data_IF_418257464472
#
_entry.id   IF_418257464472
#
_cell.length_a   1.000
_cell.length_b   1.000
_cell.length_c   1.000
_cell.angle_alpha   90.00
_cell.angle_beta   90.00
_cell.angle_gamma   90.00
#
_symmetry.space_group_name_H-M   'P 1'
#
loop_
_entity.id
_entity.type
_entity.pdbx_description
1 polymer ?
#
# COMPACT_ATOMS: atom_id res chain seq x y z
N UNK A 1 6.04 -6.64 -10.75
CA UNK A 1 5.55 -5.51 -9.83
C UNK A 1 3.65 -5.40 -9.38
N UNK A 2 3.38 -6.04 -8.46
CA UNK A 2 2.06 -5.56 -8.25
C UNK A 2 1.64 -4.16 -8.13
N UNK A 3 0.60 -3.80 -8.98
CA UNK A 3 0.65 -2.60 -8.22
C UNK A 3 -1.18 -2.41 -8.97
N UNK A 4 -2.05 -1.41 -8.03
CA UNK A 4 -3.31 -1.51 -7.73
C UNK A 4 -3.85 0.32 -7.11
N UNK A 5 -4.89 0.28 -8.29
CA UNK A 5 -5.01 1.43 -7.93
C UNK A 5 -7.30 2.19 -7.77
N UNK A 6 -7.24 2.83 -7.02
CA UNK A 6 -8.60 2.95 -7.12
C UNK A 6 -8.56 4.10 -8.50
N UNK A 7 -10.01 3.84 -9.45
CA UNK A 7 -9.61 4.75 -10.71
C UNK A 7 -11.47 5.10 -10.92
N UNK A 8 -11.61 6.37 -11.27
CA UNK A 8 -13.39 6.89 -11.40
C UNK A 8 -14.16 6.36 -12.42
N UNK A 9 -15.22 6.16 -12.49
CA UNK A 9 -15.94 5.51 -13.45
C UNK A 9 -15.54 5.92 -14.90
N UNK A 10 -14.27 5.13 -15.49
CA UNK A 10 -14.01 5.36 -16.41
C UNK A 10 -13.49 4.21 -17.22
N UNK A 11 -13.78 4.08 -18.54
CA UNK A 11 -13.28 2.71 -19.43
C UNK A 11 -11.55 2.49 -18.98
N UNK A 12 -11.31 1.38 -18.98
CA UNK A 12 -9.93 0.68 -19.06
C UNK A 12 -10.10 -0.54 -19.94
N UNK A 13 -8.77 -0.69 -20.55
CA UNK A 13 -8.62 -1.79 -21.16
C UNK A 13 -8.06 -2.71 -20.93
N UNK A 14 -8.27 -4.06 -21.46
CA UNK A 14 -7.92 -5.40 -21.06
C UNK A 14 -6.80 -5.83 -20.54
N UNK A 15 -5.96 -4.93 -20.41
CA UNK A 15 -4.38 -5.26 -19.82
C UNK A 15 -4.72 -4.85 -18.50
N UNK A 16 -5.34 -3.75 -17.83
CA UNK A 16 -5.79 -3.37 -16.56
C UNK A 16 -6.84 -4.01 -15.74
N UNK A 17 -6.64 -5.20 -15.73
CA UNK A 17 -7.84 -6.11 -15.32
C UNK A 17 -8.65 -5.59 -14.04
N UNK A 18 -9.87 -5.34 -13.74
CA UNK A 18 -10.69 -4.50 -12.75
C UNK A 18 -10.95 -6.12 -11.50
N UNK A 19 -10.90 -5.37 -10.73
CA UNK A 19 -11.39 -5.75 -9.42
C UNK A 19 -12.74 -5.10 -8.83
N UNK A 20 -14.04 -5.52 -9.31
CA UNK A 20 -15.66 -5.16 -8.96
C UNK A 20 -15.77 -5.59 -7.28
N UNK A 21 -15.81 -4.53 -6.39
CA UNK A 21 -16.37 -5.16 -5.19
C UNK A 21 -17.93 -5.33 -4.86
N UNK A 22 -18.02 -6.32 -4.28
CA UNK A 22 -20.06 -6.31 -4.31
C UNK A 22 -20.29 -5.00 -3.18
N UNK A 23 -21.52 -4.55 -3.38
CA UNK A 23 -22.27 -3.17 -3.22
C UNK A 23 -22.01 -3.62 -1.46
N UNK A 24 -21.86 -4.39 -0.81
CA UNK A 24 -22.14 -4.82 0.50
C UNK A 24 -20.82 -4.20 1.55
N UNK A 25 -20.01 -4.23 0.81
CA UNK A 25 -18.38 -4.30 1.72
C UNK A 25 -18.05 -2.26 1.62
N UNK A 26 -18.17 -2.39 2.95
CA UNK A 26 -17.57 -0.83 3.08
C UNK A 26 -16.17 -0.62 2.19
N UNK A 27 -16.28 1.02 1.60
CA UNK A 27 -15.01 1.15 0.72
C UNK A 27 -13.66 1.60 1.73
N UNK A 28 -13.75 1.76 3.07
CA UNK A 28 -12.92 1.47 3.94
C UNK A 28 -12.24 0.71 3.85
N UNK A 29 -13.09 -0.90 3.79
CA UNK A 29 -12.01 -2.08 3.77
C UNK A 29 -11.73 -2.56 2.54
N UNK A 30 -12.31 -1.86 1.19
CA UNK A 30 -11.57 -1.89 0.14
C UNK A 30 -10.24 -0.81 0.11
N UNK A 31 -10.03 0.20 0.85
CA UNK A 31 -9.05 0.76 1.15
C UNK A 31 -6.94 0.13 1.73
N UNK A 32 -8.23 -0.69 2.38
CA UNK A 32 -7.38 -2.10 3.15
C UNK A 32 -6.99 -2.65 2.38
N UNK A 33 -7.66 -3.47 1.65
CA UNK A 33 -7.37 -4.47 0.17
C UNK A 33 -6.46 -3.58 -0.33
N UNK A 34 -6.53 -2.41 -1.03
CA UNK A 34 -5.69 -1.60 -1.87
C UNK A 34 -4.53 -1.65 -1.50
N UNK A 35 -4.43 -0.97 0.01
CA UNK A 35 -3.17 -1.29 0.68
C UNK A 35 -2.09 -2.07 0.79
N UNK A 36 -2.64 -3.68 0.50
CA UNK A 36 -2.61 -4.84 1.09
C UNK A 36 -2.01 -4.95 -0.29
N UNK A 37 -2.70 -4.95 -0.97
CA UNK A 37 -2.04 -5.13 -3.11
C UNK A 37 -0.97 -4.64 -3.43
N UNK A 38 -0.75 -2.98 -3.29
CA UNK A 38 0.63 -2.23 -3.08
C UNK A 38 1.80 -2.56 -1.84
N UNK A 39 1.43 -3.45 -1.09
CA UNK A 39 2.36 -3.12 0.00
C UNK A 39 3.70 -4.38 -0.99
N UNK A 40 4.79 -3.71 0.11
CA UNK A 40 6.35 -4.69 -0.86
C UNK A 40 6.31 -5.99 -0.67
N UNK A 41 5.95 -6.43 0.43
CA UNK A 41 5.28 -7.82 1.05
C UNK A 41 4.41 -8.38 -0.06
N UNK A 42 3.45 -8.36 -1.03
CA UNK A 42 2.67 -8.75 -1.35
C UNK A 42 3.28 -8.50 -2.52
N UNK A 43 4.10 -7.54 -3.00
CA UNK A 43 4.84 -7.85 -4.31
C UNK A 43 5.78 -8.43 -4.28
N UNK A 44 6.76 -8.48 -2.93
CA UNK A 44 7.43 -9.66 -3.16
C UNK A 44 7.32 -11.50 -3.61
N UNK A 45 6.25 -11.76 -2.85
CA UNK A 45 5.00 -12.50 -2.98
C UNK A 45 5.30 -12.98 -4.31
N UNK A 46 4.25 -11.66 -5.04
CA UNK A 46 3.76 -11.64 -6.31
C UNK A 46 4.86 -12.11 -7.77
N UNK A 47 6.11 -11.80 -7.12
CA UNK A 47 7.34 -11.93 -8.10
C UNK A 47 7.36 -13.05 -7.81
N UNK A 48 7.66 -13.75 -7.45
CA UNK A 48 7.83 -15.19 -7.37
C UNK A 48 7.07 -16.32 -8.22
N UNK A 49 5.76 -16.28 -7.92
CA UNK A 49 4.88 -16.25 -9.03
C UNK A 49 4.80 -16.42 -10.33
N UNK A 50 5.43 -14.97 -10.70
CA UNK A 50 5.06 -14.19 -11.86
C UNK A 50 6.05 -14.48 -13.00
N UNK A 51 6.01 -15.63 -13.81
CA UNK A 51 7.28 -16.19 -14.59
C UNK A 51 7.33 -15.07 -16.29
N UNK A 52 6.44 -13.57 -16.38
CA UNK A 52 6.23 -13.15 -17.62
C UNK A 52 5.90 -11.41 -17.23
N UNK A 53 5.47 -10.81 -18.26
CA UNK A 53 4.96 -9.64 -18.11
C UNK A 53 3.51 -9.41 -17.67
N UNK A 54 3.12 -10.54 -17.90
CA UNK A 54 1.34 -10.40 -17.21
C UNK A 54 0.99 -10.80 -15.75
N UNK A 55 0.13 -10.03 -14.97
CA UNK A 55 0.03 -10.69 -13.86
C UNK A 55 -1.94 -10.78 -14.08
N UNK A 56 -2.10 -12.10 -14.11
CA UNK A 56 -3.52 -12.85 -14.53
C UNK A 56 -3.67 -13.03 -13.05
N UNK A 57 -5.91 -13.11 -13.30
CA UNK A 57 -6.08 -13.53 -12.22
C UNK A 57 -6.02 -14.38 -11.26
N UNK A 58 -5.19 -15.64 -11.95
CA UNK A 58 -5.52 -17.62 -11.65
C UNK A 58 -3.99 -17.00 -10.38
N UNK A 59 -2.99 -16.27 -11.03
CA UNK A 59 -1.67 -15.83 -10.07
C UNK A 59 -2.07 -14.96 -8.62
N UNK A 60 -3.05 -13.90 -9.05
CA UNK A 60 -3.31 -13.01 -8.18
C UNK A 60 -4.07 -13.65 -6.72
N UNK A 61 -4.96 -14.71 -7.26
CA UNK A 61 -6.33 -15.64 -6.03
C UNK A 61 -5.14 -16.66 -5.41
N UNK A 62 -4.08 -17.09 -5.82
CA UNK A 62 -2.92 -17.55 -5.47
C UNK A 62 -2.25 -17.00 -4.03
N UNK A 63 -2.11 -15.49 -4.44
CA UNK A 63 -1.20 -14.67 -3.26
C UNK A 63 -2.01 -14.61 -1.84
N UNK A 64 -1.03 -14.39 -0.98
CA UNK A 64 -1.77 -14.60 0.11
C UNK A 64 -2.23 -13.18 0.60
N UNK A 65 -3.64 -12.78 0.75
CA UNK A 65 -4.29 -11.37 0.68
C UNK A 65 -4.91 -11.74 2.33
N UNK A 66 -4.72 -10.70 3.35
CA UNK A 66 -5.10 -10.65 4.61
C UNK A 66 -6.48 -10.66 4.55
N UNK A 67 -7.41 -11.65 5.66
CA UNK A 67 -8.73 -11.67 4.92
C UNK A 67 -9.56 -10.32 5.48
N UNK A 68 -10.51 -9.86 5.20
CA UNK A 68 -11.32 -8.58 5.90
C UNK A 68 -11.12 -8.88 7.18
N UNK A 69 -11.44 -9.72 7.90
CA UNK A 69 -11.83 -9.33 9.78
C UNK A 69 -10.61 -8.80 10.37
N UNK A 70 -9.19 -8.97 9.45
CA UNK A 70 -8.45 -8.67 10.24
C UNK A 70 -8.34 -7.12 10.60
N UNK A 71 -8.84 -6.50 10.03
CA UNK A 71 -9.30 -4.56 9.93
C UNK A 71 -9.97 -4.49 11.14
N UNK A 72 -11.07 -5.14 11.50
CA UNK A 72 -11.85 -4.96 12.49
C UNK A 72 -11.62 -4.88 13.92
N UNK A 73 -10.20 -5.50 14.15
CA UNK A 73 -9.37 -5.37 15.32
C UNK A 73 -8.87 -4.00 15.27
N UNK A 74 -8.67 -3.68 16.82
CA UNK A 74 -7.70 -2.67 17.56
C UNK A 74 -6.37 -2.34 16.88
N UNK A 75 -6.25 -1.25 16.42
CA UNK A 75 -4.75 -0.71 15.38
C UNK A 75 -3.85 -1.15 16.55
N UNK A 76 -2.79 -2.19 16.33
CA UNK A 76 -1.84 -2.84 17.52
C UNK A 76 -0.63 -1.23 17.60
N UNK A 77 -0.90 -0.77 16.91
CA UNK A 77 0.44 0.68 17.15
C UNK A 77 -0.83 2.22 17.61
N UNK A 78 -2.02 1.97 17.41
CA UNK A 78 -2.65 2.98 18.52
C UNK A 78 -3.82 3.10 18.91
N UNK A 79 -4.20 3.74 19.97
CA UNK A 79 -4.91 3.08 20.93
C UNK A 79 -6.55 4.18 20.74
N UNK A 80 -6.36 4.95 19.74
CA UNK A 80 -7.55 5.17 19.44
C UNK A 80 -7.95 4.79 18.37
N UNK A 81 -7.93 4.33 17.20
CA UNK A 81 -8.31 3.78 16.06
C UNK A 81 -8.60 2.44 16.04
N UNK A 82 -9.60 1.77 14.99
CA UNK A 82 -9.11 0.35 14.57
C UNK A 82 -8.21 0.58 13.32
N UNK A 83 -7.59 -0.62 13.04
CA UNK A 83 -6.33 -0.97 11.83
C UNK A 83 -7.05 -0.45 10.82
N UNK A 84 -8.33 -0.99 10.23
CA UNK A 84 -9.28 -0.14 9.15
C UNK A 84 -9.43 1.47 9.09
N UNK A 85 -9.73 2.05 10.14
CA UNK A 85 -9.80 3.47 10.01
C UNK A 85 -7.97 4.15 9.69
N UNK A 86 -6.93 3.46 10.56
CA UNK A 86 -5.68 3.82 10.66
C UNK A 86 -4.95 3.46 9.13
N UNK A 87 -5.37 2.64 8.62
CA UNK A 87 -4.77 1.87 7.23
C UNK A 87 -5.74 2.87 5.84
N UNK A 88 -7.20 3.09 6.36
CA UNK A 88 -8.08 3.70 5.10
C UNK A 88 -7.66 5.39 5.41
N UNK A 89 -7.25 5.75 5.94
CA UNK A 89 -7.06 7.25 5.87
C UNK A 89 -5.46 7.70 5.63
N UNK A 90 -4.64 6.85 5.28
CA UNK A 90 -3.13 6.80 4.61
C UNK A 90 -3.57 6.97 3.51
N UNK A 91 -4.32 5.75 2.91
CA UNK A 91 -4.69 5.28 1.52
C UNK A 91 -5.87 6.62 0.68
N UNK A 92 -6.55 7.08 1.75
CA UNK A 92 -7.79 8.33 0.88
C UNK A 92 -6.37 9.34 0.62
N UNK A 93 -5.98 9.38 1.46
CA UNK A 93 -4.84 10.73 1.40
C UNK A 93 -3.72 10.67 0.20
N UNK A 94 -3.12 9.56 0.21
CA UNK A 94 -2.68 9.13 -0.76
C UNK A 94 -3.66 9.08 -2.08
N UNK A 95 -4.71 8.83 -2.09
CA UNK A 95 -5.28 8.70 -3.79
C UNK A 95 -6.24 9.68 -3.85
N UNK A 96 -6.68 10.21 -2.84
CA UNK A 96 -7.88 11.32 -3.08
C UNK A 96 -7.30 12.64 -3.18
N UNK A 97 -6.19 12.92 -3.89
CA UNK A 97 -5.55 14.35 -4.66
C UNK A 97 -6.09 15.16 -5.73
N UNK A 98 -7.06 14.74 -6.49
CA UNK A 98 -7.36 15.26 -7.31
C UNK A 98 -9.38 15.30 -7.40
N UNK A 99 -9.93 15.94 -7.59
CA UNK A 99 -11.92 15.91 -7.72
C UNK A 99 -12.66 15.08 -8.21
N UNK A 100 -11.68 14.35 -9.13
CA UNK A 100 -12.22 13.31 -9.32
C UNK A 100 -12.53 11.94 -8.49
N UNK A 101 -11.87 11.88 -7.59
CA UNK A 101 -11.68 10.86 -6.52
C UNK A 101 -12.72 11.84 -5.43
N UNK A 102 -13.24 13.18 -5.21
CA UNK A 102 -14.26 13.52 -4.32
C UNK A 102 -15.43 12.11 -3.92
N UNK A 103 -16.39 11.18 -4.95
CA UNK A 103 -16.94 10.19 -4.67
C UNK A 103 -16.56 9.21 -4.01
N UNK A 104 -15.26 8.57 -3.80
CA UNK A 104 -14.60 7.73 -3.14
C UNK A 104 -14.50 8.28 -1.61
N UNK A 105 -14.00 9.84 -1.46
CA UNK A 105 -13.68 10.61 -0.75
C UNK A 105 -15.26 10.56 0.48
N UNK A 106 -16.31 11.27 0.16
CA UNK A 106 -17.24 11.35 0.52
C UNK A 106 -18.13 9.96 1.05
N UNK A 107 -18.01 8.74 0.15
CA UNK A 107 -18.57 7.97 0.52
C UNK A 107 -17.66 6.77 1.97
N UNK A 108 -16.26 7.77 2.44
CA UNK A 108 -15.49 6.98 3.55
C UNK A 108 -15.40 8.34 4.27
N UNK A 109 -16.46 9.30 4.41
CA UNK A 109 -16.24 10.24 5.31
C UNK A 109 -15.06 11.10 5.48
N UNK A 110 -14.01 11.03 4.37
CA UNK A 110 -12.79 11.87 4.55
C UNK A 110 -12.96 13.26 3.62
N UNK A 111 -11.88 13.94 4.43
CA UNK A 111 -12.49 15.38 4.36
C UNK A 111 -11.28 16.23 3.58
N UNK A 112 -9.86 14.98 3.44
CA UNK A 112 -9.04 15.66 2.85
C UNK A 112 -7.87 17.06 3.25
N UNK A 113 -7.16 17.32 2.81
CA UNK A 113 -6.52 19.29 3.95
C UNK A 113 -7.46 20.08 3.06
N UNK A 114 -8.55 19.85 2.01
CA UNK A 114 -8.95 20.75 1.93
C UNK A 114 -10.18 21.13 2.66
N UNK A 115 -10.70 20.48 2.69
CA UNK A 115 -11.94 20.09 3.73
C UNK A 115 -13.34 19.62 2.85
N UNK A 116 -12.77 19.29 1.57
CA UNK A 116 -13.76 18.84 0.52
C UNK A 116 -13.54 17.43 -0.57
N UNK A 117 -12.64 16.98 0.78
CA UNK A 117 -12.62 15.38 0.17
C UNK A 117 -11.22 15.26 -0.34
N UNK A 118 -10.44 16.90 -0.62
CA UNK A 118 -9.14 15.77 -2.08
C UNK A 118 -8.19 16.70 -0.85
N UNK A 119 -7.41 15.63 -1.03
CA UNK A 119 -5.88 15.97 -0.13
C UNK A 119 -4.87 16.33 -1.15
N UNK A 120 -3.97 17.47 -0.54
CA UNK A 120 -2.98 18.35 -1.48
C UNK A 120 -1.65 17.66 -1.17
N UNK A 121 -1.36 17.22 -2.59
CA UNK A 121 -0.53 16.36 -2.87
C UNK A 121 0.69 17.31 -2.66
N UNK A 122 1.68 16.57 -1.22
CA UNK A 122 2.97 16.71 -1.26
C UNK A 122 3.84 15.24 -1.23
N UNK A 123 4.82 15.44 -1.69
CA UNK A 123 5.98 14.31 -2.17
C UNK A 123 6.55 13.79 -0.71
N UNK A 124 7.14 14.75 0.25
CA UNK A 124 7.28 14.31 1.46
C UNK A 124 6.39 13.33 2.56
N UNK A 125 5.46 13.83 2.67
CA UNK A 125 4.43 13.39 3.39
C UNK A 125 3.78 11.92 2.58
N UNK A 126 3.47 11.92 1.34
CA UNK A 126 3.80 10.66 0.41
C UNK A 126 4.56 9.70 0.60
N UNK A 127 5.78 9.76 0.61
CA UNK A 127 6.12 8.68 0.91
C UNK A 127 6.44 8.62 2.11
N UNK A 128 6.51 9.48 3.34
CA UNK A 128 5.92 9.03 4.67
C UNK A 128 4.99 7.92 4.81
N UNK A 129 3.84 7.88 4.13
CA UNK A 129 2.56 7.05 4.11
C UNK A 129 2.59 6.08 3.41
N UNK A 130 3.14 5.92 2.23
CA UNK A 130 3.59 5.07 2.20
C UNK A 130 4.86 3.59 2.93
N UNK A 131 5.92 4.63 3.36
CA UNK A 131 6.32 3.53 4.38
C UNK A 131 5.93 3.09 5.35
N UNK A 132 5.01 3.79 6.33
CA UNK A 132 3.98 3.73 7.19
C UNK A 132 3.05 2.35 7.07
N UNK A 133 2.54 2.39 5.51
CA UNK A 133 1.60 1.79 5.11
C UNK A 133 2.82 0.07 4.94
N UNK A 134 3.58 0.33 4.19
CA UNK A 134 4.52 -0.77 4.04
C UNK A 134 5.09 -1.49 5.04
N UNK A 135 5.48 -0.47 6.34
CA UNK A 135 5.70 -1.21 7.73
C UNK A 135 4.51 -2.16 8.31
N UNK A 136 3.18 -1.42 8.19
CA UNK A 136 2.26 -2.08 8.90
C UNK A 136 2.07 -3.60 8.25
N UNK A 137 2.23 -3.57 6.88
CA UNK A 137 2.00 -4.84 6.24
C UNK A 137 3.27 -5.85 6.63
N UNK A 138 4.68 -5.46 6.86
CA UNK A 138 5.38 -6.26 7.19
C UNK A 138 4.76 -6.90 8.77
N UNK A 139 4.61 -6.05 9.77
CA UNK A 139 4.20 -6.30 10.76
C UNK A 139 2.86 -7.42 10.51
N UNK A 140 1.85 -6.61 9.67
CA UNK A 140 0.69 -7.67 9.84
C UNK A 140 0.67 -9.18 9.85
N UNK A 141 1.92 -9.24 8.15
CA UNK A 141 2.03 -10.69 7.82
C UNK A 141 3.35 -11.29 8.71
N UNK A 142 3.71 -11.21 9.64
CA UNK A 142 4.58 -11.36 11.06
C UNK A 142 6.35 -11.23 10.15
N UNK A 143 6.31 -10.29 9.43
CA UNK A 143 7.66 -10.30 8.97
C UNK A 143 8.72 -9.68 9.83
N UNK A 144 9.61 -10.60 10.02
CA UNK A 144 10.35 -10.24 11.40
C UNK A 144 11.41 -9.01 10.52
N UNK A 145 12.11 -8.05 11.10
CA UNK A 145 13.25 -6.63 10.74
C UNK A 145 13.95 -7.43 9.57
N UNK A 146 14.73 -7.87 9.94
CA UNK A 146 15.85 -8.48 8.85
C UNK A 146 15.30 -9.12 7.73
N UNK A 147 14.27 -9.64 7.66
CA UNK A 147 13.28 -9.98 6.56
C UNK A 147 12.77 -9.30 5.67
N UNK A 148 11.97 -8.39 6.57
CA UNK A 148 11.77 -7.03 5.85
C UNK A 148 13.63 -6.64 4.96
N UNK A 149 14.32 -6.36 5.65
CA UNK A 149 15.11 -5.80 5.27
C UNK A 149 15.90 -6.60 3.89
N UNK A 150 16.10 -7.72 4.34
CA UNK A 150 16.05 -8.27 3.41
C UNK A 150 15.36 -8.37 1.86
N UNK A 151 13.84 -8.66 1.94
CA UNK A 151 12.71 -8.16 1.02
C UNK A 151 12.65 -6.98 0.11
N UNK A 152 13.10 -5.55 0.86
CA UNK A 152 13.43 -4.25 0.18
C UNK A 152 14.99 -4.47 -0.09
N UNK A 153 15.77 -4.90 -0.06
CA UNK A 153 17.21 -4.94 -0.88
C UNK A 153 16.70 -5.78 -2.03
N UNK A 154 15.88 -6.78 -2.43
CA UNK A 154 15.63 -7.42 -3.80
C UNK A 154 14.94 -6.41 -4.51
N UNK A 155 14.47 -5.21 -4.30
CA UNK A 155 13.74 -3.92 -5.09
C UNK A 155 14.47 -3.09 -5.77
N UNK A 156 16.08 -3.11 -5.35
CA UNK A 156 17.10 -2.23 -5.89
C UNK A 156 17.79 -2.92 -6.61
N UNK A 157 17.15 -4.73 -6.75
CA UNK A 157 18.18 -5.19 -7.93
C UNK A 157 17.78 -5.87 -9.23
N UNK A 158 16.62 -5.14 -9.83
CA UNK A 158 16.38 -5.26 -11.29
C UNK A 158 17.24 -5.31 -12.22
N UNK A 159 18.11 -5.95 -12.38
CA UNK A 159 18.93 -6.11 -13.36
C UNK A 159 18.61 -5.66 -14.72
N UNK A 160 17.77 -5.19 -14.68
CA UNK A 160 17.06 -4.08 -16.50
C UNK A 160 17.24 -2.97 -16.38
N UNK A 161 17.90 -1.95 -15.51
CA UNK A 161 18.17 -0.96 -15.89
C UNK A 161 19.56 -0.67 -15.45
N UNK A 162 20.34 0.61 -16.44
CA UNK A 162 21.74 0.45 -16.39
C UNK A 162 21.79 1.22 -14.98
N UNK A 163 23.57 0.97 -14.17
CA UNK A 163 23.91 1.63 -13.16
C UNK A 163 23.61 2.62 -12.57
N UNK A 164 23.60 3.85 -13.69
CA UNK A 164 23.70 5.13 -13.79
C UNK A 164 22.37 5.57 -13.65
N UNK A 165 21.25 4.83 -14.12
CA UNK A 165 19.62 5.08 -14.41
C UNK A 165 19.22 4.27 -13.20
N UNK A 166 19.55 3.34 -12.96
CA UNK A 166 19.34 2.98 -11.30
C UNK A 166 19.84 3.89 -10.77
N UNK A 167 20.67 4.42 -10.09
CA UNK A 167 21.46 5.61 -9.21
C UNK A 167 19.94 6.40 -8.94
N UNK A 168 19.54 7.00 -10.21
CA UNK A 168 18.56 7.87 -10.63
C UNK A 168 16.99 7.42 -9.54
N UNK A 169 16.86 6.31 -10.54
CA UNK A 169 15.55 5.33 -9.99
C UNK A 169 15.34 5.12 -8.59
N UNK A 170 16.48 4.92 -7.96
CA UNK A 170 16.75 4.42 -6.33
C UNK A 170 16.49 5.50 -5.85
N UNK A 171 17.37 7.02 -6.19
CA UNK A 171 16.97 8.01 -5.79
C UNK A 171 15.63 8.66 -6.24
N UNK A 172 14.73 7.75 -7.12
CA UNK A 172 13.51 8.76 -7.47
C UNK A 172 12.27 7.78 -6.59
N UNK A 173 12.53 6.15 -6.44
CA UNK A 173 11.59 5.25 -6.17
C UNK A 173 11.57 4.30 -5.52
N UNK A 174 13.01 4.18 -5.02
CA UNK A 174 13.70 3.65 -3.60
C UNK A 174 14.22 4.32 -2.70
N UNK A 175 14.50 5.80 -3.25
CA UNK A 175 15.10 6.58 -2.67
C UNK A 175 16.10 5.49 -1.57
N UNK A 176 17.25 6.18 -1.85
CA UNK A 176 17.87 4.99 -0.38
C UNK A 176 17.10 5.70 0.68
N UNK A 177 16.13 6.45 0.46
CA UNK A 177 15.32 7.11 1.61
C UNK A 177 13.96 5.99 1.81
N UNK A 178 13.17 5.46 0.38
CA UNK A 178 12.23 4.41 0.84
C UNK A 178 12.16 3.82 1.89
N UNK A 179 13.29 2.48 1.64
CA UNK A 179 13.17 1.49 2.18
C UNK A 179 14.04 1.75 3.59
N UNK A 180 14.67 2.94 3.67
CA UNK A 180 15.32 3.13 5.07
C UNK A 180 14.00 4.16 5.48
N UNK A 181 13.53 4.88 4.96
CA UNK A 181 11.83 5.37 5.80
C UNK A 181 11.12 4.10 5.76
N UNK A 182 10.99 2.73 5.08
CA UNK A 182 9.82 1.82 5.59
C UNK A 182 10.56 0.92 7.32
N UNK A 183 11.85 1.08 7.01
CA UNK A 183 12.92 0.21 7.93
C UNK A 183 12.20 0.93 9.67
N UNK A 184 12.10 2.58 9.31
CA UNK A 184 12.31 3.90 10.22
C UNK A 184 10.78 3.33 10.75
N UNK A 185 9.88 3.55 9.88
CA UNK A 185 8.86 3.36 10.06
C UNK A 185 8.16 1.87 10.98
N UNK A 186 8.57 0.79 10.45
CA UNK A 186 8.65 -0.40 11.29
C UNK A 186 9.22 -0.12 12.59
N UNK A 187 10.01 0.05 12.57
CA UNK A 187 11.05 0.06 14.85
C UNK A 187 9.87 0.91 14.69
N UNK A 188 9.93 2.04 14.36
CA UNK A 188 8.63 3.00 15.15
C UNK A 188 6.65 2.45 15.72
N UNK A 189 6.23 1.32 14.89
CA UNK A 189 5.81 0.34 14.98
C UNK A 189 5.73 -0.46 15.95
N UNK A 190 6.84 -1.26 16.06
CA UNK A 190 7.03 -2.47 16.61
C UNK A 190 6.57 -2.22 18.29
N UNK A 191 7.42 -1.18 19.12
CA UNK A 191 7.10 -1.54 20.46
C UNK A 191 5.49 -1.59 21.05
N UNK A 192 4.33 -0.90 19.81
CA UNK A 192 3.40 -0.83 20.12
C UNK A 192 2.79 -2.02 19.46
N UNK A 193 3.27 -3.09 18.65
CA UNK A 193 2.63 -3.86 18.14
C UNK A 193 3.03 -5.23 19.33
N UNK A 194 3.89 -5.57 19.80
CA UNK A 194 4.54 -6.43 21.21
C UNK A 194 3.95 -6.59 21.83
N UNK A 195 3.14 -5.64 22.45
CA UNK A 195 2.19 -5.74 23.11
C UNK A 195 1.13 -6.84 23.53
N UNK A 196 1.31 -8.03 22.83
CA UNK A 196 -0.37 -8.77 22.84
C UNK A 196 0.28 -9.57 23.86
#
# INVERSE_FOLDING_TARGET
>A
TMIAAFVPKVGVVNSAPMILTERAIELRRVCCLLANLDSFVYDFVARQKVGGVHLNFFIVEQLPTLPPDTYADKCPWSKRETLEHWISERVLKLTCTAEDMIPLATACDFKGSRGDGVHIWKEQERAVLRAELDAAYFHLYGIEREDAEYMLSTFTNTGLIPEDERQKQTELWTGGSSGALTLDAYDQLAPLASGR
#
